data_IF_226575350857
#
_entry.id   IF_226575350857
#
_cell.length_a   1.000
_cell.length_b   1.000
_cell.length_c   1.000
_cell.angle_alpha   90.00
_cell.angle_beta   90.00
_cell.angle_gamma   90.00
#
_symmetry.space_group_name_H-M   'P 1'
#
loop_
_entity.id
_entity.type
_entity.pdbx_description
1 polymer ?
#
# COMPACT_ATOMS: atom_id res chain seq x y z
N UNK A 1 -37.42 -2.19 -28.19
CA UNK A 1 -36.60 -3.30 -28.26
C UNK A 1 -36.09 -3.15 -26.85
N UNK A 2 -35.90 -4.10 -26.29
CA UNK A 2 -35.55 -3.91 -24.52
C UNK A 2 -34.18 -5.08 -24.79
N UNK A 3 -33.29 -4.91 -24.64
CA UNK A 3 -32.26 -5.55 -24.67
C UNK A 3 -31.63 -5.79 -22.51
N UNK A 4 -32.14 -7.01 -22.77
CA UNK A 4 -31.80 -7.36 -20.96
C UNK A 4 -29.91 -7.51 -21.40
N UNK A 5 -29.81 -6.40 -20.18
CA UNK A 5 -28.13 -6.68 -19.96
C UNK A 5 -28.07 -7.49 -18.69
N UNK A 6 -27.80 -8.61 -17.90
CA UNK A 6 -27.64 -9.18 -17.28
C UNK A 6 -26.47 -8.56 -16.31
N UNK A 7 -26.71 -8.06 -15.34
CA UNK A 7 -25.84 -7.76 -14.34
C UNK A 7 -25.12 -9.00 -13.55
N UNK A 8 -23.66 -9.48 -13.95
CA UNK A 8 -23.36 -10.49 -13.47
C UNK A 8 -23.38 -10.10 -12.02
N UNK A 9 -23.86 -10.54 -11.35
CA UNK A 9 -23.54 -10.68 -9.60
C UNK A 9 -22.00 -10.97 -9.17
N UNK A 10 -21.15 -10.62 -9.17
CA UNK A 10 -20.10 -10.57 -8.61
C UNK A 10 -19.92 -10.93 -7.18
N UNK A 11 -20.24 -12.38 -6.55
CA UNK A 11 -20.74 -12.89 -5.03
C UNK A 11 -19.39 -11.89 -4.77
N UNK A 12 -19.58 -11.03 -3.77
CA UNK A 12 -18.70 -10.09 -2.66
C UNK A 12 -18.27 -10.87 -1.71
N UNK A 13 -17.73 -12.23 -1.46
CA UNK A 13 -17.05 -12.40 -0.85
C UNK A 13 -15.42 -11.87 -1.15
N UNK A 14 -14.97 -11.46 -0.03
CA UNK A 14 -13.41 -11.10 0.10
C UNK A 14 -12.87 -12.19 0.12
N UNK A 15 -11.72 -12.25 -0.77
CA UNK A 15 -10.62 -13.59 -1.06
C UNK A 15 -9.99 -13.61 0.39
N UNK A 16 -10.05 -15.09 1.00
CA UNK A 16 -9.39 -14.80 2.31
C UNK A 16 -7.92 -14.93 2.43
N UNK A 17 -7.33 -14.81 2.94
CA UNK A 17 -6.00 -14.46 3.20
C UNK A 17 -5.35 -15.56 3.56
N UNK A 18 -4.04 -15.42 3.42
CA UNK A 18 -3.20 -16.73 3.55
C UNK A 18 -2.66 -16.85 4.54
N UNK A 19 -2.82 -16.19 5.86
CA UNK A 19 -3.37 -16.59 7.17
C UNK A 19 -4.25 -17.01 8.06
N UNK A 20 -5.63 -16.28 7.07
CA UNK A 20 -6.58 -17.32 7.65
C UNK A 20 -6.62 -18.69 7.39
N UNK A 21 -6.20 -19.18 5.92
CA UNK A 21 -6.26 -20.07 5.25
C UNK A 21 -5.21 -21.16 5.88
N UNK A 22 -4.18 -20.45 6.41
CA UNK A 22 -2.75 -21.33 7.41
C UNK A 22 -3.47 -21.52 8.91
N UNK A 23 -4.09 -20.74 9.53
CA UNK A 23 -4.54 -20.81 10.72
C UNK A 23 -6.05 -21.83 10.85
N UNK A 24 -6.97 -21.74 9.76
CA UNK A 24 -7.67 -22.83 9.34
C UNK A 24 -7.51 -24.18 9.17
N UNK A 25 -6.35 -24.37 8.40
CA UNK A 25 -5.75 -25.95 8.04
C UNK A 25 -5.32 -26.24 9.33
N UNK A 26 -4.48 -25.38 10.75
CA UNK A 26 -3.67 -25.91 12.18
C UNK A 26 -5.09 -26.10 12.61
N UNK A 27 -6.36 -25.33 12.94
CA UNK A 27 -7.34 -25.81 13.17
C UNK A 27 -7.80 -27.24 12.99
N UNK A 28 -8.19 -27.83 11.62
CA UNK A 28 -8.70 -28.89 10.89
C UNK A 28 -7.55 -29.91 11.19
N UNK A 29 -6.30 -30.06 11.22
CA UNK A 29 -5.39 -30.36 11.73
C UNK A 29 -5.36 -30.80 13.04
N UNK A 30 -5.73 -29.94 13.84
CA UNK A 30 -6.03 -30.68 15.26
C UNK A 30 -7.33 -31.09 15.57
N UNK A 31 -8.35 -30.69 14.69
CA UNK A 31 -9.24 -31.25 15.42
C UNK A 31 -9.21 -32.98 14.67
N UNK A 32 -8.61 -33.46 13.69
CA UNK A 32 -8.22 -34.57 12.53
C UNK A 32 -7.15 -35.30 13.90
N UNK A 33 -6.34 -34.83 14.51
CA UNK A 33 -5.81 -35.30 15.64
C UNK A 33 -6.46 -35.59 16.95
N UNK A 34 -7.47 -35.13 17.13
CA UNK A 34 -8.01 -35.71 18.62
C UNK A 34 -9.13 -36.35 18.25
N UNK A 35 -9.46 -37.03 16.88
CA UNK A 35 -10.36 -37.60 16.19
C UNK A 35 -11.64 -37.36 16.07
N UNK A 36 -12.31 -35.73 16.14
CA UNK A 36 -13.12 -35.08 16.30
C UNK A 36 -13.60 -35.02 14.91
N UNK A 37 -14.78 -35.33 14.41
CA UNK A 37 -16.12 -34.51 13.14
C UNK A 37 -16.34 -32.82 13.33
N UNK A 38 -16.44 -32.43 12.93
CA UNK A 38 -16.68 -30.82 12.42
C UNK A 38 -17.71 -30.58 13.12
N UNK A 39 -19.06 -31.99 12.95
CA UNK A 39 -20.13 -31.82 13.32
C UNK A 39 -20.06 -31.95 15.44
N UNK A 40 -19.38 -33.02 15.84
CA UNK A 40 -18.87 -33.12 17.38
C UNK A 40 -18.11 -31.77 17.99
N UNK A 41 -17.02 -31.19 16.79
CA UNK A 41 -16.16 -30.19 17.32
C UNK A 41 -16.75 -29.20 16.92
N UNK A 42 -17.99 -28.81 16.42
CA UNK A 42 -19.07 -27.89 16.32
C UNK A 42 -19.94 -27.77 17.34
N UNK A 43 -20.02 -28.99 17.74
CA UNK A 43 -21.14 -29.18 18.94
C UNK A 43 -20.03 -28.57 20.69
N UNK A 44 -19.00 -29.14 20.80
CA UNK A 44 -18.06 -29.40 22.06
C UNK A 44 -17.61 -27.62 21.75
N UNK A 45 -17.24 -26.74 21.14
CA UNK A 45 -16.71 -25.60 20.85
C UNK A 45 -18.30 -24.30 20.60
N UNK A 46 -19.53 -24.78 20.38
CA UNK A 46 -20.93 -23.97 20.72
C UNK A 46 -21.12 -23.21 19.10
N UNK A 47 -20.62 -24.06 18.02
CA UNK A 47 -20.41 -23.46 16.73
C UNK A 47 -20.84 -24.20 16.08
N UNK A 48 -21.75 -23.66 14.85
CA UNK A 48 -22.36 -24.60 13.84
C UNK A 48 -21.72 -25.66 13.14
N UNK A 49 -21.65 -26.71 12.25
CA UNK A 49 -20.18 -27.62 11.61
C UNK A 49 -20.02 -26.43 10.52
N UNK A 50 -20.99 -25.83 9.51
CA UNK A 50 -20.59 -24.47 8.86
C UNK A 50 -20.08 -24.05 9.01
N UNK A 51 -20.07 -23.10 10.40
CA UNK A 51 -19.03 -21.80 11.08
C UNK A 51 -17.68 -22.89 11.09
N UNK A 52 -17.35 -23.93 11.91
CA UNK A 52 -16.44 -24.76 11.87
C UNK A 52 -15.49 -24.88 10.22
N UNK A 53 -16.00 -25.30 9.57
CA UNK A 53 -16.17 -25.38 7.88
C UNK A 53 -15.88 -24.36 7.56
N UNK A 54 -16.02 -23.07 7.19
CA UNK A 54 -15.69 -21.65 7.35
C UNK A 54 -14.48 -21.35 7.77
N UNK A 55 -14.50 -21.14 8.72
CA UNK A 55 -13.07 -20.89 9.40
C UNK A 55 -11.85 -22.05 9.01
N UNK A 56 -11.98 -23.32 9.12
CA UNK A 56 -10.99 -24.17 8.71
C UNK A 56 -10.71 -24.07 7.40
N UNK A 57 -11.30 -23.80 6.09
CA UNK A 57 -11.33 -23.28 5.02
C UNK A 57 -10.54 -21.59 4.69
N UNK A 58 -10.58 -20.83 5.96
CA UNK A 58 -10.18 -19.55 6.03
C UNK A 58 -10.75 -18.46 5.51
N UNK A 59 -12.17 -19.10 4.94
CA UNK A 59 -13.34 -18.36 4.53
C UNK A 59 -14.05 -17.41 5.27
N UNK A 60 -13.84 -17.68 6.80
CA UNK A 60 -14.22 -17.08 7.47
C UNK A 60 -13.15 -16.70 8.89
N UNK A 61 -13.07 -15.40 9.59
CA UNK A 61 -12.41 -14.88 10.60
C UNK A 61 -13.41 -15.86 11.73
N UNK A 62 -11.82 -16.32 12.79
CA UNK A 62 -12.34 -17.20 13.74
C UNK A 62 -12.93 -15.88 14.85
N UNK A 63 -13.99 -15.54 15.78
CA UNK A 63 -14.07 -14.64 17.13
C UNK A 63 -13.22 -15.43 17.98
N UNK A 64 -12.90 -14.69 19.06
CA UNK A 64 -12.43 -14.88 20.09
C UNK A 64 -13.36 -16.37 21.21
N UNK A 65 -14.36 -16.09 21.25
CA UNK A 65 -14.68 -17.23 21.60
C UNK A 65 -14.60 -18.81 20.97
N UNK A 66 -14.59 -18.57 19.66
CA UNK A 66 -13.86 -19.81 18.86
C UNK A 66 -12.81 -20.04 19.62
N UNK A 67 -11.85 -19.31 19.12
CA UNK A 67 -10.29 -19.61 19.75
C UNK A 67 -10.14 -19.97 21.03
N UNK A 68 -10.23 -19.65 22.40
CA UNK A 68 -10.86 -19.60 23.16
C UNK A 68 -11.66 -21.40 23.09
N UNK A 69 -12.41 -21.65 22.74
CA UNK A 69 -13.26 -22.80 22.78
C UNK A 69 -12.10 -23.95 22.05
N UNK A 70 -11.95 -23.61 20.81
CA UNK A 70 -10.78 -24.50 20.11
C UNK A 70 -9.50 -24.79 20.64
N UNK A 71 -9.18 -23.77 21.38
CA UNK A 71 -7.97 -24.00 21.77
C UNK A 71 -8.44 -24.97 23.42
N UNK A 72 -9.25 -24.95 23.86
CA UNK A 72 -9.67 -26.03 25.38
C UNK A 72 -9.97 -27.38 24.48
N UNK A 73 -10.70 -27.40 23.71
CA UNK A 73 -11.31 -28.57 22.90
C UNK A 73 -9.73 -29.29 22.66
N UNK A 74 -9.14 -28.64 21.80
CA UNK A 74 -7.69 -29.46 20.65
C UNK A 74 -6.77 -28.98 21.19
N UNK A 75 -6.79 -29.56 23.23
CA UNK A 75 -5.70 -29.97 23.51
C UNK A 75 -4.45 -28.78 24.24
N UNK A 76 -5.26 -27.86 24.27
CA UNK A 76 -4.62 -26.07 24.85
C UNK A 76 -3.52 -26.44 24.98
N UNK A 77 -3.16 -26.02 24.11
CA UNK A 77 -1.57 -26.12 23.71
C UNK A 77 -0.94 -24.52 23.79
N UNK A 78 -2.26 -23.22 23.64
CA UNK A 78 -1.78 -21.93 23.39
C UNK A 78 -1.30 -21.44 21.94
N UNK A 79 -1.10 -22.31 21.18
CA UNK A 79 -0.61 -22.62 19.69
C UNK A 79 -1.66 -21.31 19.10
N UNK A 80 -3.50 -21.58 18.96
CA UNK A 80 -4.41 -20.90 18.37
C UNK A 80 -4.25 -19.87 19.49
N UNK A 81 -4.51 -19.47 20.39
CA UNK A 81 -4.60 -18.28 21.02
C UNK A 81 -3.44 -17.60 20.83
N UNK A 82 -2.17 -18.14 20.55
CA UNK A 82 -0.86 -17.24 20.15
C UNK A 82 -0.93 -17.00 18.28
N UNK A 83 -1.14 -17.83 17.51
CA UNK A 83 -1.56 -17.63 16.13
C UNK A 83 -2.66 -16.33 16.03
N UNK A 84 -4.04 -16.03 16.98
CA UNK A 84 -5.05 -15.57 16.48
C UNK A 84 -4.85 -14.31 16.14
N UNK A 85 -4.06 -13.16 16.88
CA UNK A 85 -3.91 -12.29 16.98
C UNK A 85 -3.67 -11.56 15.38
N UNK A 86 -2.52 -12.72 15.08
CA UNK A 86 -2.09 -12.93 13.72
C UNK A 86 -2.73 -12.90 12.11
N UNK A 87 -4.37 -13.20 12.62
CA UNK A 87 -4.82 -13.50 11.93
C UNK A 87 -5.24 -12.15 10.97
N UNK A 88 -4.87 -11.81 9.74
CA UNK A 88 -5.35 -10.82 8.88
C UNK A 88 -6.15 -11.16 8.01
N UNK A 89 -6.99 -10.29 7.56
CA UNK A 89 -8.33 -10.12 6.61
C UNK A 89 -7.38 -9.69 5.37
N UNK A 90 -6.00 -9.33 5.51
CA UNK A 90 -5.10 -9.01 4.77
C UNK A 90 -3.95 -8.71 5.26
N UNK A 91 -2.80 -9.20 4.75
CA UNK A 91 -1.56 -8.88 5.16
C UNK A 91 -1.88 -7.42 5.75
N UNK A 92 -0.41 -7.25 6.71
CA UNK A 92 -0.38 -5.91 7.23
C UNK A 92 0.55 -5.09 6.40
N UNK A 93 -0.02 -3.54 6.42
CA UNK A 93 0.77 -2.75 5.88
C UNK A 93 2.09 -2.92 5.69
N UNK A 94 2.96 -2.93 6.40
CA UNK A 94 4.11 -3.25 6.99
C UNK A 94 4.97 -4.60 6.38
N UNK A 95 4.14 -5.25 6.22
CA UNK A 95 4.52 -6.79 5.49
C UNK A 95 4.86 -6.49 3.47
N UNK A 96 3.34 -5.66 3.08
CA UNK A 96 3.48 -5.10 1.79
C UNK A 96 4.28 -4.05 1.72
N UNK A 97 4.55 -3.44 2.08
CA UNK A 97 5.76 -2.44 1.82
C UNK A 97 6.85 -2.60 2.10
N UNK A 98 7.45 -3.92 3.29
CA UNK A 98 8.26 -4.09 2.85
C UNK A 98 9.11 -4.98 1.86
N UNK A 99 7.65 -6.49 1.39
CA UNK A 99 7.87 -6.88 -0.28
C UNK A 99 7.85 -5.72 -1.33
N UNK A 100 7.53 -4.40 -1.44
CA UNK A 100 7.54 -3.50 -2.22
C UNK A 100 8.94 -2.68 -2.15
N UNK A 101 9.29 -2.63 -1.11
CA UNK A 101 10.88 -1.67 -1.25
C UNK A 101 12.18 -2.93 -1.27
N UNK A 102 11.64 -4.49 -1.41
CA UNK A 102 12.63 -5.48 -1.98
C UNK A 102 12.38 -5.27 -3.70
N UNK A 103 11.37 -4.90 -4.15
CA UNK A 103 11.27 -4.53 -5.18
C UNK A 103 11.48 -3.33 -5.74
N UNK A 104 11.31 -2.21 -5.26
CA UNK A 104 11.96 -1.23 -5.34
C UNK A 104 13.46 -1.01 -5.67
N UNK A 105 13.91 -1.81 -4.46
CA UNK A 105 15.68 -1.64 -5.12
C UNK A 105 16.06 -2.20 -5.85
N UNK A 106 15.35 -2.86 -6.45
CA UNK A 106 15.45 -3.99 -7.86
C UNK A 106 15.18 -3.39 -8.89
N UNK A 107 14.33 -2.35 -8.62
CA UNK A 107 13.28 -1.94 -10.32
C UNK A 107 14.19 -1.51 -11.39
N UNK A 108 14.10 -1.57 -13.13
CA UNK A 108 14.66 -1.00 -13.82
C UNK A 108 13.87 0.42 -13.76
N UNK A 109 12.51 0.54 -13.78
CA UNK A 109 11.23 1.37 -14.07
C UNK A 109 10.57 1.57 -12.76
N UNK A 110 10.40 2.81 -12.31
CA UNK A 110 9.34 3.49 -11.40
C UNK A 110 8.70 4.09 -11.49
N UNK A 111 7.66 4.10 -11.49
CA UNK A 111 6.40 5.37 -11.42
C UNK A 111 5.77 5.35 -10.48
N UNK A 112 5.23 6.56 -9.81
CA UNK A 112 4.49 6.92 -9.11
C UNK A 112 3.45 8.39 -9.23
N UNK A 113 2.28 8.15 -8.85
CA UNK A 113 1.07 9.29 -8.36
C UNK A 113 1.09 9.40 -7.41
N UNK A 114 1.37 10.75 -6.86
CA UNK A 114 1.06 10.95 -4.99
C UNK A 114 -0.23 11.80 -5.25
N UNK A 115 -0.89 12.30 -4.70
CA UNK A 115 -2.17 13.35 -4.32
C UNK A 115 -2.59 13.47 -3.06
N UNK A 116 -1.47 12.84 -2.20
CA UNK A 116 -1.84 13.18 -0.72
C UNK A 116 -1.23 14.03 -0.27
N UNK A 117 0.51 13.53 -0.51
CA UNK A 117 1.62 13.73 0.28
C UNK A 117 3.33 13.73 -1.22
N UNK A 118 3.76 14.16 -1.01
CA UNK A 118 5.27 14.38 -1.81
C UNK A 118 6.03 12.85 -1.77
N UNK A 119 6.01 11.99 -2.35
CA UNK A 119 6.51 10.81 -2.14
C UNK A 119 7.71 10.42 -1.49
N UNK A 120 7.88 9.50 -0.53
CA UNK A 120 9.16 9.50 0.53
C UNK A 120 10.56 9.49 -0.68
N UNK A 121 10.70 9.28 -1.25
CA UNK A 121 11.56 9.36 -2.40
C UNK A 121 12.68 11.20 -2.33
N UNK A 122 11.47 11.45 -2.47
CA UNK A 122 11.76 12.76 -3.13
C UNK A 122 11.41 13.99 -1.63
N UNK A 123 11.19 13.73 -0.47
CA UNK A 123 10.73 14.43 0.61
C UNK A 123 12.23 15.07 0.92
N UNK A 124 12.30 16.00 1.69
CA UNK A 124 12.97 16.83 2.53
C UNK A 124 12.91 16.40 3.82
N UNK A 125 14.04 16.08 4.90
CA UNK A 125 13.89 15.98 5.78
C UNK A 125 13.29 17.02 6.90
N UNK A 126 13.08 18.30 6.68
CA UNK A 126 11.91 19.02 7.08
C UNK A 126 10.51 18.60 6.93
N UNK A 127 10.54 18.43 5.93
CA UNK A 127 8.77 17.60 5.66
C UNK A 127 8.33 16.67 5.72
N UNK A 128 9.50 15.90 6.08
CA UNK A 128 9.27 14.22 6.51
C UNK A 128 9.12 14.28 8.05
N UNK A 129 9.49 14.98 8.74
CA UNK A 129 9.30 15.00 10.69
C UNK A 129 7.97 15.71 10.30
N UNK A 130 8.04 16.65 9.23
CA UNK A 130 6.69 16.99 9.55
C UNK A 130 5.29 16.19 9.99
N UNK A 131 5.53 15.41 8.59
CA UNK A 131 4.49 14.11 8.44
C UNK A 131 4.17 13.35 9.82
N UNK A 132 5.65 13.11 10.23
CA UNK A 132 5.91 12.36 11.41
C UNK A 132 5.35 12.64 12.88
N UNK A 133 5.66 13.76 13.20
CA UNK A 133 5.10 14.42 14.37
C UNK A 133 3.46 14.94 14.18
N UNK A 134 3.01 14.52 13.15
CA UNK A 134 1.84 14.47 12.79
C UNK A 134 1.20 13.57 12.60
N UNK A 135 1.41 12.22 12.73
CA UNK A 135 0.89 11.17 13.04
C UNK A 135 -0.05 10.40 14.05
N UNK A 136 -0.81 10.12 13.92
CA UNK A 136 -1.97 9.53 14.92
C UNK A 136 -1.56 7.90 14.64
N UNK A 137 -1.11 7.08 15.80
CA UNK A 137 -1.17 7.49 17.41
C UNK A 137 0.55 8.17 17.06
N UNK A 138 0.38 9.34 17.57
CA UNK A 138 1.76 10.35 17.91
C UNK A 138 3.01 9.56 18.55
N UNK A 139 4.07 9.49 17.75
CA UNK A 139 5.23 9.11 18.02
C UNK A 139 6.37 9.52 18.72
N UNK A 140 7.04 8.84 19.45
CA UNK A 140 8.17 9.55 20.23
C UNK A 140 9.62 9.98 19.65
N UNK A 141 10.26 10.30 20.08
CA UNK A 141 11.55 11.17 19.08
C UNK A 141 12.38 9.86 18.67
N UNK A 142 12.51 8.81 19.79
CA UNK A 142 13.15 7.84 18.97
C UNK A 142 12.59 7.46 17.46
N UNK A 143 11.14 7.08 17.25
CA UNK A 143 10.73 6.18 16.67
C UNK A 143 10.53 7.59 14.79
N UNK A 144 10.46 8.56 15.42
CA UNK A 144 10.40 9.36 14.09
C UNK A 144 11.67 9.84 13.96
N UNK A 145 13.14 9.69 14.70
CA UNK A 145 14.06 9.55 14.27
C UNK A 145 15.04 8.44 13.57
N UNK A 146 14.05 6.97 13.94
CA UNK A 146 14.41 5.64 13.66
C UNK A 146 13.71 5.62 11.30
N UNK A 147 12.12 6.49 11.87
CA UNK A 147 11.61 6.09 10.21
C UNK A 147 12.50 7.45 9.39
N UNK A 148 12.69 8.62 10.07
CA UNK A 148 13.80 9.31 8.95
C UNK A 148 15.18 8.58 8.46
N UNK A 149 15.60 8.02 9.23
CA UNK A 149 17.11 7.45 8.93
C UNK A 149 16.60 5.92 7.68
N UNK A 150 15.59 5.14 8.24
CA UNK A 150 14.82 4.49 6.82
C UNK A 150 14.46 5.47 5.55
N UNK A 151 13.69 6.16 6.11
CA UNK A 151 13.53 7.18 4.48
C UNK A 151 14.59 7.39 3.65
N UNK A 152 15.66 8.37 4.40
CA UNK A 152 16.80 8.97 4.05
C UNK A 152 18.17 7.89 3.24
N UNK A 153 18.02 6.65 3.87
CA UNK A 153 18.62 5.48 3.29
C UNK A 153 18.10 5.06 1.87
N UNK A 154 16.58 5.24 2.12
CA UNK A 154 15.76 4.69 0.79
C UNK A 154 15.66 6.14 -0.54
N UNK A 155 16.18 7.13 0.26
CA UNK A 155 16.33 8.05 -0.93
C UNK A 155 17.37 7.67 -1.91
N UNK A 156 18.67 7.20 -1.27
CA UNK A 156 19.44 7.11 -2.13
C UNK A 156 19.51 6.24 -3.46
N UNK A 157 18.54 5.57 -3.23
CA UNK A 157 18.06 4.88 -4.96
C UNK A 157 18.24 5.43 -5.91
N UNK A 158 17.85 7.46 -5.85
CA UNK A 158 17.30 7.74 -7.12
C UNK A 158 19.12 8.63 -8.10
N UNK A 159 20.19 8.11 -6.96
CA UNK A 159 21.30 8.53 -7.23
C UNK A 159 22.12 7.25 -7.35
N UNK A 160 22.32 6.36 -6.61
CA UNK A 160 22.93 4.57 -6.66
C UNK A 160 22.45 4.12 -7.96
N UNK A 161 21.11 4.32 -8.66
CA UNK A 161 20.62 3.23 -9.44
C UNK A 161 20.70 4.58 -10.61
N UNK A 162 21.79 5.18 -11.27
CA UNK A 162 21.08 5.93 -12.27
C UNK A 162 20.92 5.43 -13.51
N UNK A 163 20.72 3.71 -13.67
CA UNK A 163 20.08 3.33 -15.05
C UNK A 163 18.28 3.09 -14.87
N UNK A 164 17.71 3.27 -13.59
CA UNK A 164 16.14 3.15 -13.08
C UNK A 164 15.81 4.35 -13.44
N UNK A 165 14.69 4.21 -14.16
CA UNK A 165 13.75 5.25 -14.49
C UNK A 165 12.69 5.57 -13.57
N UNK A 166 12.68 6.56 -13.07
CA UNK A 166 12.04 7.10 -12.13
C UNK A 166 11.08 8.20 -13.05
N UNK A 167 9.52 8.40 -12.66
CA UNK A 167 8.13 8.64 -13.31
C UNK A 167 7.71 9.68 -11.95
N UNK A 168 7.70 10.73 -11.47
CA UNK A 168 6.89 10.90 -10.83
C UNK A 168 5.46 11.94 -11.27
N UNK A 169 4.15 11.26 -10.60
CA UNK A 169 3.29 12.63 -10.99
C UNK A 169 2.85 12.82 -9.72
N UNK A 170 3.37 14.65 -9.25
CA UNK A 170 2.80 14.86 -8.36
C UNK A 170 1.29 16.07 -8.07
N UNK A 171 0.23 15.93 -7.41
CA UNK A 171 -0.54 16.70 -7.41
C UNK A 171 0.18 18.26 -6.82
N UNK A 172 -0.51 19.60 -7.71
CA UNK A 172 0.09 20.87 -7.26
C UNK A 172 -0.80 21.25 -6.18
N UNK A 173 -1.52 20.73 -5.35
CA UNK A 173 -2.19 21.25 -3.93
C UNK A 173 -0.73 20.71 -2.73
N UNK A 174 0.21 19.50 -3.09
CA UNK A 174 1.21 19.23 -2.40
C UNK A 174 1.75 20.29 -1.87
N UNK A 175 2.19 20.88 -3.00
CA UNK A 175 3.01 22.18 -2.29
C UNK A 175 1.89 23.49 -2.28
N UNK A 176 0.53 23.74 -2.38
CA UNK A 176 -0.10 24.71 -2.56
C UNK A 176 -0.29 24.89 -0.94
N UNK A 177 -0.36 23.63 -0.44
CA UNK A 177 -0.46 23.23 1.22
C UNK A 177 0.03 23.94 2.25
N UNK A 178 1.41 23.88 2.41
CA UNK A 178 2.50 24.86 2.73
C UNK A 178 2.75 23.63 4.10
N UNK A 179 2.62 22.53 4.05
CA UNK A 179 2.74 20.86 4.68
C UNK A 179 4.07 21.53 5.95
N UNK A 180 3.96 21.68 7.20
CA UNK A 180 5.20 22.34 7.70
C UNK A 180 5.67 24.11 7.67
N UNK A 181 4.80 24.87 6.94
CA UNK A 181 4.97 26.07 6.86
C UNK A 181 5.88 26.83 5.48
N UNK A 182 6.11 27.89 5.28
CA UNK A 182 6.94 28.92 4.45
C UNK A 182 8.08 28.33 4.20
N UNK A 183 8.88 28.12 4.94
CA UNK A 183 10.16 27.34 5.21
C UNK A 183 10.71 25.64 4.83
N UNK A 184 9.83 25.06 5.34
CA UNK A 184 9.57 24.15 4.58
C UNK A 184 9.33 23.45 3.18
N UNK A 185 7.84 24.39 3.34
CA UNK A 185 7.55 24.43 1.38
C UNK A 185 8.98 25.06 0.40
N UNK A 186 9.79 25.70 0.94
CA UNK A 186 10.42 26.27 0.22
C UNK A 186 11.54 25.51 -0.40
N UNK A 187 12.01 24.99 0.82
CA UNK A 187 13.04 24.01 0.44
C UNK A 187 12.20 22.80 0.02
N UNK A 188 11.29 22.30 0.27
CA UNK A 188 10.83 21.05 -0.45
C UNK A 188 10.88 21.04 -2.03
N UNK A 189 10.66 22.28 -2.18
CA UNK A 189 10.36 23.10 -3.79
C UNK A 189 11.84 22.96 -4.27
N UNK A 190 12.70 23.57 -3.39
CA UNK A 190 14.12 23.90 -3.96
C UNK A 190 14.69 22.40 -4.34
N UNK A 191 14.38 21.20 -3.74
CA UNK A 191 14.49 19.82 -2.86
C UNK A 191 14.02 19.05 -4.75
N UNK A 192 13.05 19.24 -4.68
CA UNK A 192 12.24 18.46 -5.97
C UNK A 192 12.58 19.26 -7.14
N UNK A 193 12.81 21.03 -7.10
CA UNK A 193 13.62 21.39 -8.27
C UNK A 193 14.99 20.52 -8.75
N UNK A 194 16.14 20.48 -7.99
CA UNK A 194 17.35 19.67 -7.74
C UNK A 194 17.04 17.90 -8.27
N UNK A 195 16.11 17.56 -7.48
CA UNK A 195 16.13 16.23 -7.61
C UNK A 195 15.59 15.76 -9.73
N UNK A 196 15.04 16.94 -10.08
CA UNK A 196 14.35 16.94 -11.46
C UNK A 196 15.82 16.90 -12.05
N UNK A 197 16.50 17.27 -11.84
CA UNK A 197 17.91 17.56 -13.03
C UNK A 197 18.85 16.53 -13.02
N UNK A 198 18.58 14.95 -12.13
CA UNK A 198 18.59 14.28 -12.37
C UNK A 198 18.29 13.05 -13.84
N UNK A 199 19.07 12.61 -14.79
CA UNK A 199 19.06 12.22 -16.36
C UNK A 199 18.02 11.16 -15.94
N UNK A 200 17.63 10.16 -14.83
CA UNK A 200 16.91 9.20 -14.95
C UNK A 200 15.45 9.46 -13.85
N UNK A 201 15.13 10.91 -13.66
CA UNK A 201 14.18 11.42 -12.99
C UNK A 201 13.37 12.07 -13.77
N UNK A 202 11.78 11.80 -13.81
CA UNK A 202 11.16 12.96 -14.65
C UNK A 202 9.54 13.09 -13.46
N UNK A 203 9.79 14.37 -13.18
CA UNK A 203 8.38 15.01 -12.29
C UNK A 203 7.57 15.92 -12.85
N UNK A 204 6.49 15.26 -12.50
CA UNK A 204 5.23 16.54 -14.02
C UNK A 204 4.15 16.38 -12.56
N UNK A 205 3.99 17.52 -12.82
CA UNK A 205 2.93 18.06 -11.78
C UNK A 205 1.27 18.32 -12.75
N UNK A 206 0.40 17.83 -11.57
CA UNK A 206 -0.88 17.61 -12.08
C UNK A 206 -1.76 19.47 -11.34
N UNK A 207 -1.90 19.80 -12.45
CA UNK A 207 -2.70 20.97 -12.29
C UNK A 207 -3.85 20.59 -11.46
N UNK A 208 -4.23 21.41 -10.72
CA UNK A 208 -5.34 21.56 -9.43
C UNK A 208 -6.44 21.85 -10.02
N UNK A 209 -6.71 22.63 -11.61
CA UNK A 209 -8.07 22.79 -12.13
C UNK A 209 -8.13 21.77 -13.46
N UNK A 210 -8.90 20.62 -13.33
CA UNK A 210 -8.34 19.54 -14.32
C UNK A 210 -9.69 19.14 -14.12
N UNK A 211 -10.29 19.28 -15.30
CA UNK A 211 -11.79 19.03 -15.46
C UNK A 211 -11.98 17.37 -15.51
N UNK A 212 -10.91 17.13 -15.68
CA UNK A 212 -10.90 15.21 -16.16
C UNK A 212 -9.29 14.66 -15.81
N UNK A 213 -9.60 13.71 -14.81
CA UNK A 213 -8.96 13.01 -13.52
C UNK A 213 -8.91 12.00 -13.47
N UNK A 214 -7.71 11.01 -13.82
CA UNK A 214 -7.78 9.71 -14.04
C UNK A 214 -7.35 8.82 -12.28
N UNK A 215 -6.77 9.81 -11.85
CA UNK A 215 -6.16 9.84 -10.42
C UNK A 215 -6.87 9.52 -9.12
N UNK A 216 -8.26 9.77 -9.26
CA UNK A 216 -8.98 10.06 -8.16
C UNK A 216 -9.73 8.64 -7.50
N UNK A 217 -8.92 7.83 -8.01
CA UNK A 217 -8.70 6.31 -7.08
C UNK A 217 -7.83 6.42 -5.80
N UNK A 218 -6.75 7.58 -6.06
CA UNK A 218 -5.86 7.76 -4.95
C UNK A 218 -3.98 7.06 -5.51
N UNK A 219 -3.30 6.97 -4.62
CA UNK A 219 -1.97 7.05 -5.41
C UNK A 219 -1.60 5.65 -5.49
N UNK A 220 -1.08 5.87 -6.60
CA UNK A 220 -0.58 4.27 -7.46
C UNK A 220 0.87 4.30 -7.29
N UNK A 221 1.66 3.56 -7.60
CA UNK A 221 3.03 3.06 -7.10
C UNK A 221 3.14 1.77 -8.58
N UNK A 222 3.81 1.85 -9.67
CA UNK A 222 4.17 0.75 -10.42
C UNK A 222 5.99 0.73 -10.49
N UNK A 223 6.42 -0.77 -10.55
CA UNK A 223 7.19 -0.82 -11.15
C UNK A 223 7.30 -1.81 -11.93
N UNK A 224 8.78 -1.94 -12.62
CA UNK A 224 9.23 -2.92 -13.69
C UNK A 224 10.54 -3.43 -13.15
N UNK A 225 10.36 -5.36 -12.92
CA UNK A 225 11.93 -5.93 -12.24
C UNK A 225 12.79 -6.11 -14.02
N UNK A 226 13.60 -6.36 -13.45
CA UNK A 226 14.88 -6.82 -14.70
C UNK A 226 14.08 -8.05 -15.42
N UNK A 227 13.34 -8.97 -14.96
CA UNK A 227 12.86 -9.76 -15.80
C UNK A 227 11.23 -9.25 -16.36
N UNK A 228 10.92 -8.10 -16.80
CA UNK A 228 10.04 -7.67 -17.03
C UNK A 228 8.77 -8.05 -16.51
N UNK A 229 8.89 -8.02 -15.29
CA UNK A 229 7.85 -7.90 -14.28
C UNK A 229 6.95 -7.11 -13.64
N UNK A 230 5.81 -6.71 -14.07
CA UNK A 230 5.08 -5.75 -13.71
C UNK A 230 4.58 -5.91 -12.39
N UNK A 231 4.89 -4.62 -11.28
CA UNK A 231 4.34 -5.35 -9.91
C UNK A 231 3.43 -3.50 -9.85
N UNK A 232 2.41 -3.39 -9.37
CA UNK A 232 1.86 -1.95 -8.77
C UNK A 232 1.82 -2.19 -7.07
N UNK A 233 1.58 -1.31 -6.68
CA UNK A 233 1.22 -1.01 -4.93
C UNK A 233 0.63 0.36 -4.91
N UNK A 234 -0.52 0.10 -4.13
CA UNK A 234 -1.73 0.98 -3.92
C UNK A 234 -1.62 1.21 -2.14
N UNK A 235 -1.73 2.32 -1.55
CA UNK A 235 -2.13 2.57 -0.56
C UNK A 235 -3.43 3.19 0.15
N UNK A 236 -3.96 2.99 1.18
CA UNK A 236 -5.05 3.67 1.72
C UNK A 236 -4.52 3.72 3.28
N UNK A 237 -5.00 4.74 3.84
CA UNK A 237 -4.55 5.38 5.48
C UNK A 237 -4.41 3.81 6.81
N UNK A 238 -5.01 2.67 6.20
CA UNK A 238 -4.73 1.40 6.83
C UNK A 238 -4.25 0.48 6.13
N UNK A 239 -4.05 0.49 5.16
CA UNK A 239 -4.28 -0.67 3.98
C UNK A 239 -3.02 -0.35 2.93
N UNK A 240 -2.14 -1.26 2.72
CA UNK A 240 -1.48 -1.16 1.71
C UNK A 240 -1.47 -2.49 0.64
N UNK A 241 -1.65 -2.58 -0.27
CA UNK A 241 -1.92 -3.68 -1.54
C UNK A 241 -1.07 -3.91 -2.60
N UNK A 242 0.36 -5.03 -2.18
CA UNK A 242 0.92 -4.97 -4.05
C UNK A 242 0.16 -6.10 -4.72
N UNK A 243 0.45 -6.10 -5.89
CA UNK A 243 -0.41 -6.39 -7.13
C UNK A 243 0.59 -7.07 -8.13
N UNK A 244 0.21 -8.51 -8.29
CA UNK A 244 0.76 -8.74 -9.47
C UNK A 244 0.34 -9.59 -10.55
N UNK A 245 -1.44 -9.02 -10.35
CA UNK A 245 -2.16 -9.81 -11.45
C UNK A 245 -1.67 -8.42 -12.37
N UNK A 246 -1.95 -9.26 -13.58
CA UNK A 246 -1.32 -8.75 -14.94
C UNK A 246 -2.50 -8.05 -15.56
N UNK A 247 -3.73 -7.74 -15.18
CA UNK A 247 -5.08 -7.44 -16.15
C UNK A 247 -5.26 -6.17 -14.97
N UNK A 248 -4.88 -6.19 -13.91
CA UNK A 248 -5.19 -4.80 -12.56
C UNK A 248 -3.85 -3.98 -12.89
N UNK A 249 -3.04 -4.83 -12.99
CA UNK A 249 -1.29 -3.88 -13.26
C UNK A 249 -1.69 -3.58 -14.95
N UNK A 250 -2.14 -3.75 -15.97
CA UNK A 250 -1.96 -3.22 -17.16
C UNK A 250 -3.05 -2.24 -17.12
N UNK A 251 -3.74 -2.42 -15.94
CA UNK A 251 -5.55 -1.39 -16.18
C UNK A 251 -4.78 0.15 -15.31
N UNK A 252 -3.65 -0.13 -14.07
CA UNK A 252 -2.95 0.56 -13.25
C UNK A 252 -2.04 1.19 -14.41
N UNK A 253 -1.51 0.57 -15.39
CA UNK A 253 -0.85 0.92 -16.25
C UNK A 253 -1.31 2.25 -17.32
N UNK A 254 -2.30 1.80 -17.54
CA UNK A 254 -3.35 2.58 -18.43
C UNK A 254 -3.25 4.29 -18.17
N UNK A 255 -4.17 3.56 -16.53
CA UNK A 255 -4.78 4.99 -15.73
C UNK A 255 -3.14 5.47 -15.47
N UNK A 256 -1.93 5.36 -15.32
CA UNK A 256 -0.80 6.19 -15.21
C UNK A 256 -0.28 6.89 -16.43
N UNK A 257 -0.36 6.22 -17.52
CA UNK A 257 -0.17 6.61 -19.06
C UNK A 257 -1.33 7.95 -19.22
N UNK A 258 -2.58 7.82 -19.00
CA UNK A 258 -3.23 8.78 -19.14
C UNK A 258 -3.49 9.95 -18.21
N UNK A 259 -2.95 9.67 -16.69
CA UNK A 259 -2.55 10.96 -16.00
C UNK A 259 -0.84 11.53 -16.63
N UNK A 260 -0.02 10.98 -16.98
CA UNK A 260 0.97 11.64 -17.80
C UNK A 260 0.80 12.57 -18.94
N UNK A 261 -0.48 12.13 -19.57
CA UNK A 261 -0.87 13.55 -20.57
C UNK A 261 -1.87 14.08 -20.14
N UNK A 262 -2.36 14.08 -19.05
CA UNK A 262 -3.14 15.22 -18.43
C UNK A 262 -1.86 16.22 -17.01
N UNK A 263 -1.51 15.57 -16.45
CA UNK A 263 -0.22 16.75 -15.93
C UNK A 263 0.40 17.22 -17.29
N UNK A 264 1.03 18.37 -16.37
CA UNK A 264 2.12 19.20 -17.16
C UNK A 264 3.04 18.69 -17.69
N UNK A 265 3.41 19.38 -18.48
CA UNK A 265 5.05 18.86 -19.48
C UNK A 265 6.10 18.88 -18.10
N UNK A 266 7.10 18.25 -18.60
CA UNK A 266 8.41 18.32 -17.67
C UNK A 266 8.84 20.00 -17.63
N UNK A 267 8.86 20.87 -18.82
CA UNK A 267 9.27 21.65 -18.40
C UNK A 267 8.42 23.25 -17.84
N UNK A 268 7.04 23.35 -17.88
CA UNK A 268 6.21 23.32 -17.78
C UNK A 268 5.69 23.16 -15.83
N UNK A 269 5.76 22.02 -15.67
CA UNK A 269 6.36 21.69 -14.24
C UNK A 269 6.89 22.17 -13.57
N UNK A 270 8.43 22.41 -14.15
CA UNK A 270 9.47 23.35 -13.48
C UNK A 270 9.47 24.36 -13.36
N UNK A 271 8.84 25.27 -14.59
CA UNK A 271 8.51 26.05 -14.58
C UNK A 271 7.29 27.28 -13.40
N UNK A 272 6.09 26.21 -13.25
CA UNK A 272 4.98 26.19 -12.04
C UNK A 272 5.94 26.00 -10.66
N UNK A 273 6.56 25.20 -10.48
CA UNK A 273 7.63 25.05 -9.29
C UNK A 273 8.18 26.12 -8.66
N UNK A 274 9.50 26.70 -9.88
CA UNK A 274 9.57 27.99 -9.75
C UNK A 274 9.25 29.46 -9.71
N UNK A 275 7.58 29.18 -9.99
CA UNK A 275 6.82 30.71 -9.64
C UNK A 275 6.54 30.21 -8.38
N UNK A 276 5.84 29.05 -7.93
CA UNK A 276 5.62 28.73 -6.76
C UNK A 276 6.91 29.20 -5.39
N UNK A 277 7.92 29.17 -5.95
CA UNK A 277 8.78 28.92 -5.28
C UNK A 277 9.78 30.69 -4.88
N UNK A 278 9.50 31.60 -5.89
CA UNK A 278 9.49 33.23 -6.18
C UNK A 278 7.93 33.57 -5.26
N UNK A 279 7.69 32.93 -5.47
CA UNK A 279 5.79 33.75 -4.63
C UNK A 279 6.01 33.50 -2.97
N UNK A 280 7.17 32.70 -2.17
CA UNK A 280 6.93 32.01 -1.14
C UNK A 280 7.95 32.85 -0.80
#
# INVERSE_FOLDING_TARGET
MVVDGQVGAGSGEPESSDSLRTFGAVVQALREFNGLSREEFGGLVGFSKHTVASVELGRRMPDVDFVEAAERVLGNTGALRAAAPYLARRPGLAAWFRQWARLESKAITLYAYECRLVPGLLQTEAYARTLFRNQLPPLDDDQIEAQWVERSRRQQLLTERPNTAFSFILEEHLFRRGTGGLEVTRELIDHVLRIGELRNVEIQIMPTAQEAHAGLDGPVRLLETPENKWFAYCEGQESGQLIADRQVVSTLQMRYARMRSQALTLRDSTGLLQRMRGDL
#
